data_IF_231505154363
#
_entry.id   IF_231505154363
#
_cell.length_a   1.000
_cell.length_b   1.000
_cell.length_c   1.000
_cell.angle_alpha   90.00
_cell.angle_beta   90.00
_cell.angle_gamma   90.00
#
_symmetry.space_group_name_H-M   'P 1'
#
loop_
_entity.id
_entity.type
_entity.pdbx_description
1 polymer ?
#
# COMPACT_ATOMS: atom_id res chain seq x y z
N UNK A 1 7.36 6.75 -23.49
CA UNK A 1 9.05 5.87 -23.17
C UNK A 1 9.03 4.68 -23.86
N UNK A 2 9.49 3.57 -24.45
CA UNK A 2 9.61 2.39 -24.39
C UNK A 2 9.61 1.52 -22.81
N UNK A 3 8.81 0.59 -22.34
CA UNK A 3 8.88 -0.28 -21.12
C UNK A 3 10.33 -0.33 -20.99
N UNK A 4 11.45 -1.14 -21.89
CA UNK A 4 12.43 -1.68 -21.78
C UNK A 4 13.26 0.01 -20.94
N UNK A 5 13.21 1.11 -21.83
CA UNK A 5 13.97 1.78 -20.99
C UNK A 5 13.75 2.37 -19.40
N UNK A 6 12.42 2.29 -19.60
CA UNK A 6 11.86 2.60 -17.96
C UNK A 6 12.44 1.54 -17.16
N UNK A 7 12.33 0.47 -17.39
CA UNK A 7 13.09 -0.51 -16.43
C UNK A 7 14.45 -0.23 -16.45
N UNK A 8 15.10 -0.36 -17.20
CA UNK A 8 16.37 0.35 -17.29
C UNK A 8 16.68 1.10 -16.38
N UNK A 9 15.82 2.56 -16.29
CA UNK A 9 16.00 3.88 -15.32
C UNK A 9 15.87 2.85 -13.73
N UNK A 10 15.00 2.06 -13.81
CA UNK A 10 14.67 1.52 -12.15
C UNK A 10 15.85 0.45 -11.95
N UNK A 11 16.94 -0.01 -12.55
CA UNK A 11 18.05 -0.62 -12.00
C UNK A 11 18.92 0.14 -12.01
N UNK A 12 19.23 1.53 -12.48
CA UNK A 12 19.95 2.71 -12.15
C UNK A 12 20.57 2.98 -10.65
N UNK A 13 21.55 2.68 -10.09
CA UNK A 13 21.91 2.82 -8.49
C UNK A 13 22.11 4.32 -8.49
N UNK A 14 22.11 5.25 -9.40
CA UNK A 14 22.48 6.69 -9.06
C UNK A 14 21.50 7.63 -9.01
N UNK A 15 20.25 6.99 -9.60
CA UNK A 15 18.97 8.01 -10.00
C UNK A 15 18.47 7.90 -8.26
N UNK A 16 18.11 8.76 -7.84
CA UNK A 16 17.67 9.31 -6.70
C UNK A 16 16.39 8.40 -6.59
N UNK A 17 15.38 7.96 -5.32
CA UNK A 17 14.98 7.62 -5.11
C UNK A 17 13.50 7.87 -5.56
N UNK A 18 13.15 9.33 -5.37
CA UNK A 18 12.13 10.05 -5.98
C UNK A 18 11.75 10.53 -7.42
N UNK A 19 13.11 10.39 -8.26
CA UNK A 19 13.11 10.11 -9.62
C UNK A 19 12.97 8.73 -10.13
N UNK A 20 13.19 7.46 -9.32
CA UNK A 20 12.62 6.55 -9.25
C UNK A 20 10.96 5.81 -9.34
N UNK A 21 10.62 6.58 -8.32
CA UNK A 21 9.27 6.92 -7.88
C UNK A 21 8.41 6.95 -8.80
N UNK A 22 8.64 8.35 -9.49
CA UNK A 22 7.60 8.72 -10.25
C UNK A 22 7.73 8.09 -11.75
N UNK A 23 8.74 7.24 -12.28
CA UNK A 23 9.12 6.20 -13.28
C UNK A 23 8.05 5.52 -13.12
N UNK A 24 7.33 4.30 -11.57
CA UNK A 24 6.96 3.62 -11.06
C UNK A 24 5.47 4.06 -10.98
N UNK A 25 5.29 5.33 -10.67
CA UNK A 25 4.05 6.27 -11.09
C UNK A 25 3.51 6.11 -12.44
N UNK A 26 4.05 6.73 -13.34
CA UNK A 26 3.62 6.76 -14.59
C UNK A 26 3.48 5.27 -14.95
N UNK A 27 4.23 4.10 -15.13
CA UNK A 27 4.37 2.66 -15.56
C UNK A 27 2.71 2.36 -14.41
N UNK A 28 2.55 2.62 -13.42
CA UNK A 28 1.53 2.13 -12.76
C UNK A 28 0.23 2.71 -13.37
N UNK A 29 -0.04 4.38 -13.36
CA UNK A 29 -1.47 4.75 -14.19
C UNK A 29 -1.80 4.07 -15.78
N UNK A 30 -0.37 2.85 -15.97
CA UNK A 30 -0.33 2.50 -17.83
C UNK A 30 -1.03 1.55 -17.18
N UNK A 31 -1.40 0.72 -15.85
CA UNK A 31 -1.31 -0.61 -15.02
C UNK A 31 -0.37 -1.63 -15.89
N UNK A 32 1.17 -1.19 -15.96
CA UNK A 32 1.70 -2.18 -16.24
C UNK A 32 2.10 -3.19 -15.71
N UNK A 33 1.87 -4.38 -15.64
CA UNK A 33 2.07 -5.59 -14.56
C UNK A 33 3.65 -6.02 -14.47
N UNK A 34 4.41 -5.53 -14.88
CA UNK A 34 5.88 -5.80 -14.50
C UNK A 34 6.19 -4.98 -13.76
N UNK A 35 6.00 -3.76 -13.06
CA UNK A 35 6.47 -3.10 -12.32
C UNK A 35 5.58 -3.54 -10.75
N UNK A 36 4.55 -4.00 -10.51
CA UNK A 36 3.98 -4.71 -9.70
C UNK A 36 4.71 -4.85 -8.66
N UNK A 37 5.83 -5.97 -9.05
CA UNK A 37 6.60 -7.05 -7.65
C UNK A 37 7.89 -5.52 -7.98
N UNK A 38 7.67 -5.29 -8.59
CA UNK A 38 9.07 -3.70 -8.33
C UNK A 38 8.39 -3.06 -7.26
N UNK A 39 7.26 -2.33 -7.31
CA UNK A 39 6.96 -1.83 -5.96
C UNK A 39 6.81 -2.62 -4.84
N UNK A 40 6.32 -3.61 -5.32
CA UNK A 40 6.31 -4.72 -3.60
C UNK A 40 7.51 -4.79 -2.88
N UNK A 41 9.06 -5.07 -4.44
CA UNK A 41 10.10 -4.90 -3.62
C UNK A 41 10.77 -3.40 -2.98
N UNK A 42 10.28 -2.41 -3.80
CA UNK A 42 10.72 -1.25 -3.44
C UNK A 42 10.49 -0.98 -1.73
N UNK A 43 9.12 -1.02 -1.70
CA UNK A 43 8.24 -0.45 -0.82
C UNK A 43 8.80 -0.92 0.94
N UNK A 44 9.84 -2.01 0.57
CA UNK A 44 10.30 -2.56 2.18
C UNK A 44 12.20 -2.15 1.68
N UNK A 45 12.46 -1.39 0.98
CA UNK A 45 13.84 -0.69 1.27
C UNK A 45 13.78 0.83 1.98
N UNK A 46 14.52 0.96 2.74
CA UNK A 46 14.80 1.88 3.45
C UNK A 46 15.31 3.18 2.85
N UNK A 47 16.07 2.96 1.62
CA UNK A 47 16.47 4.30 0.48
C UNK A 47 14.86 4.60 0.53
N UNK A 48 13.44 3.87 0.21
CA UNK A 48 12.37 4.42 -0.24
C UNK A 48 11.23 4.89 1.15
N UNK A 49 11.87 4.87 2.44
CA UNK A 49 11.11 5.33 3.31
C UNK A 49 9.78 6.66 3.49
N UNK A 50 11.23 7.79 2.84
CA UNK A 50 10.27 8.78 2.72
C UNK A 50 9.28 9.13 1.35
N UNK A 51 8.95 7.78 0.25
CA UNK A 51 7.83 8.04 -0.95
C UNK A 51 7.27 6.29 -0.66
N UNK A 52 7.19 5.77 0.47
CA UNK A 52 6.45 4.70 0.66
C UNK A 52 4.64 5.32 0.48
N UNK A 53 3.99 6.39 1.17
CA UNK A 53 2.77 6.45 0.62
C UNK A 53 2.90 6.96 -1.17
N UNK A 54 3.39 7.08 -1.67
CA UNK A 54 3.48 7.01 -2.58
C UNK A 54 3.51 5.70 -4.13
N UNK A 55 4.44 4.96 -3.10
CA UNK A 55 4.56 3.40 -3.86
C UNK A 55 3.13 2.56 -3.59
N UNK A 56 2.55 3.09 -2.34
CA UNK A 56 1.48 2.37 -1.73
C UNK A 56 0.11 2.67 -3.03
N UNK A 57 0.55 4.10 -3.09
CA UNK A 57 -0.67 4.77 -3.79
C UNK A 57 -0.66 3.87 -5.29
N UNK A 58 0.94 3.78 -5.95
CA UNK A 58 1.00 3.11 -6.75
C UNK A 58 0.41 1.72 -6.98
N UNK A 59 0.41 1.29 -6.36
CA UNK A 59 -0.43 -0.25 -5.97
C UNK A 59 -1.80 -0.58 -5.98
N UNK A 60 -2.42 1.14 -5.62
CA UNK A 60 -3.85 1.13 -5.83
C UNK A 60 -4.59 0.87 -7.59
N UNK A 61 -3.32 0.78 -8.03
CA UNK A 61 -3.77 0.65 -9.71
C UNK A 61 -3.76 -0.99 -9.87
N UNK A 62 -3.44 -1.86 -9.12
CA UNK A 62 -3.50 -3.22 -9.42
C UNK A 62 -4.77 -4.36 -8.38
N UNK A 63 -5.07 -5.23 -8.69
CA UNK A 63 -5.75 -6.07 -8.27
C UNK A 63 -5.84 -6.12 -6.32
N UNK A 64 -6.66 -5.54 -6.10
CA UNK A 64 -6.29 -5.09 -3.86
C UNK A 64 -6.51 -6.94 -3.31
N UNK A 65 -7.10 -7.71 -3.85
CA UNK A 65 -7.00 -9.05 -3.27
C UNK A 65 -6.06 -9.70 -2.85
N UNK A 66 -4.74 -9.47 -3.27
CA UNK A 66 -3.44 -10.20 -3.12
C UNK A 66 -2.86 -9.09 -2.27
N UNK A 67 -3.02 -8.38 -2.01
CA UNK A 67 -2.92 -6.88 -1.25
C UNK A 67 -3.20 -6.80 0.65
N UNK A 68 -4.24 -7.65 0.30
CA UNK A 68 -5.35 -7.26 1.58
C UNK A 68 -4.57 -7.59 3.29
N UNK A 69 -3.47 -8.46 3.60
CA UNK A 69 -3.21 -8.91 4.50
C UNK A 69 -2.13 -7.86 4.70
N UNK A 70 -1.42 -7.05 3.72
CA UNK A 70 -0.37 -6.11 3.78
C UNK A 70 -0.83 -4.90 4.39
N UNK A 71 -2.21 -4.52 3.04
CA UNK A 71 -3.07 -3.59 3.26
C UNK A 71 -3.34 -3.03 5.24
N UNK A 72 -3.82 -4.55 5.89
CA UNK A 72 -3.98 -4.47 7.20
C UNK A 72 -2.55 -4.08 7.77
N UNK A 73 -1.75 -4.70 7.78
CA UNK A 73 -0.22 -4.04 8.10
C UNK A 73 0.33 -2.31 7.85
N UNK A 74 -0.13 -2.11 7.17
CA UNK A 74 0.05 -0.53 6.52
C UNK A 74 -0.88 0.29 7.19
N UNK A 75 -2.44 -0.16 7.19
CA UNK A 75 -3.68 0.12 8.14
C UNK A 75 -2.98 0.71 9.31
N UNK A 76 -2.87 -0.31 9.81
CA UNK A 76 -2.23 -0.43 11.45
C UNK A 76 -1.14 0.46 11.75
N UNK A 77 0.33 -0.23 10.96
CA UNK A 77 1.28 0.66 11.47
C UNK A 77 2.12 1.93 10.14
N UNK A 78 1.32 1.99 9.44
CA UNK A 78 2.01 3.37 8.50
C UNK A 78 1.44 4.00 9.23
N UNK A 79 2.56 5.79 8.61
CA UNK A 79 2.46 6.51 8.57
C UNK A 79 0.89 6.93 7.68
N UNK A 80 0.56 8.70 7.89
CA UNK A 80 -0.84 8.98 7.60
C UNK A 80 -1.24 8.46 6.21
N UNK A 81 0.45 8.53 4.97
CA UNK A 81 -0.27 8.73 4.24
C UNK A 81 -0.12 6.77 3.12
N UNK A 82 0.50 6.57 3.93
CA UNK A 82 0.55 4.91 3.98
C UNK A 82 -0.90 4.50 4.48
N UNK A 83 -1.15 4.22 5.60
CA UNK A 83 -2.34 3.82 5.64
C UNK A 83 -3.73 4.45 5.24
N UNK A 84 -3.45 5.68 4.38
CA UNK A 84 -4.85 6.05 3.94
C UNK A 84 -4.93 5.56 2.55
N UNK A 85 -3.50 5.54 2.12
CA UNK A 85 -3.26 4.27 0.64
C UNK A 85 -3.72 2.93 1.12
N UNK A 86 -3.32 2.28 2.07
CA UNK A 86 -3.75 0.91 2.26
C UNK A 86 -5.12 0.97 2.72
N UNK A 87 -5.84 1.79 3.42
CA UNK A 87 -7.58 2.24 3.28
C UNK A 87 -8.22 2.28 1.78
N UNK A 88 -7.85 2.77 1.10
CA UNK A 88 -7.81 2.90 -0.16
C UNK A 88 -8.10 1.38 -1.59
N UNK A 89 -7.09 1.05 -0.62
CA UNK A 89 -6.43 -0.89 -1.32
C UNK A 89 -8.11 -1.33 -0.79
N UNK A 90 -8.16 -1.28 0.48
CA UNK A 90 -9.29 -2.35 1.40
C UNK A 90 -10.65 -2.20 0.47
N UNK A 91 -10.74 -0.72 0.29
CA UNK A 91 -12.44 -0.30 0.00
C UNK A 91 -12.38 -0.58 -1.40
N UNK A 92 -11.37 -1.02 -2.14
CA UNK A 92 -11.66 -1.87 -3.85
C UNK A 92 -12.12 -3.30 -3.65
N UNK A 93 -11.92 -3.78 -2.39
CA UNK A 93 -12.05 -5.13 -2.04
C UNK A 93 -13.88 -5.31 -1.99
N UNK A 94 -14.11 -6.10 -3.00
CA UNK A 94 -15.52 -6.39 -2.91
C UNK A 94 -16.11 -7.45 -2.38
N UNK A 95 -15.27 -8.49 -1.96
CA UNK A 95 -15.46 -9.64 -1.39
C UNK A 95 -14.54 -10.10 -1.27
N UNK A 96 -13.93 -10.88 0.41
CA UNK A 96 -13.00 -11.96 0.55
C UNK A 96 -14.07 -12.42 1.78
N UNK A 97 -12.98 -13.76 2.74
CA UNK A 97 -13.36 -14.48 3.12
C UNK A 97 -12.24 -15.68 3.50
N UNK A 98 -12.47 -16.47 4.77
CA UNK A 98 -11.57 -17.26 5.73
C UNK A 98 -10.72 -16.42 6.42
N UNK A 99 -9.67 -17.31 6.86
CA UNK A 99 -8.79 -16.96 8.57
C UNK A 99 -8.41 -15.67 8.46
N UNK A 100 -7.95 -15.47 7.27
CA UNK A 100 -6.83 -14.14 7.15
C UNK A 100 -7.74 -12.83 7.66
N UNK A 101 -9.14 -12.57 6.81
CA UNK A 101 -10.57 -11.94 7.42
C UNK A 101 -10.90 -11.38 8.71
N UNK A 102 -10.97 -13.22 9.55
CA UNK A 102 -11.30 -12.87 10.95
C UNK A 102 -10.08 -12.72 11.53
N UNK A 103 -9.12 -13.01 11.75
CA UNK A 103 -7.44 -12.32 11.94
C UNK A 103 -7.69 -10.77 11.63
N UNK A 104 -7.69 -10.44 10.38
CA UNK A 104 -7.45 -8.82 10.25
C UNK A 104 -8.35 -8.27 11.09
N UNK A 105 -9.64 -8.32 11.10
CA UNK A 105 -10.78 -8.08 12.24
C UNK A 105 -10.35 -7.87 13.46
N UNK A 106 -9.74 -8.62 14.11
CA UNK A 106 -9.35 -9.02 15.43
C UNK A 106 -7.86 -8.15 15.61
N UNK A 107 -7.04 -8.31 14.35
CA UNK A 107 -6.33 -6.75 14.67
C UNK A 107 -6.37 -5.94 14.76
N UNK A 108 -7.41 -5.55 13.80
CA UNK A 108 -7.77 -4.04 13.46
C UNK A 108 -8.29 -3.58 15.04
N UNK A 109 -9.41 -4.57 15.41
CA UNK A 109 -10.35 -3.97 16.53
C UNK A 109 -9.46 -4.11 18.55
N UNK A 110 -8.20 -4.77 17.92
CA UNK A 110 -7.28 -4.66 18.78
C UNK A 110 -6.87 -3.22 18.54
N UNK A 111 -6.32 -2.94 17.48
CA UNK A 111 -5.42 -1.71 17.39
C UNK A 111 -6.29 -0.44 17.06
N UNK A 112 -7.57 -0.66 16.87
CA UNK A 112 -8.51 0.62 16.93
C UNK A 112 -8.81 1.21 18.67
N UNK A 113 -8.20 0.31 19.70
CA UNK A 113 -8.36 0.64 21.18
C UNK A 113 -7.51 1.09 21.74
N UNK A 114 -5.69 0.80 20.89
CA UNK A 114 -5.20 1.80 21.57
C UNK A 114 -4.94 3.06 21.60
N UNK A 115 -4.87 3.73 22.86
CA UNK A 115 -4.94 5.52 23.48
C UNK A 115 -3.71 6.42 22.86
N UNK A 116 -2.81 5.51 22.22
CA UNK A 116 -1.44 5.92 21.51
C UNK A 116 -2.38 6.27 20.33
N UNK A 117 -2.77 5.86 19.89
CA UNK A 117 -3.44 5.93 18.24
C UNK A 117 -3.80 7.76 18.28
N UNK A 118 -3.32 8.20 17.19
CA UNK A 118 -3.56 9.76 16.60
C UNK A 118 -5.16 9.48 16.09
N UNK A 119 -5.70 10.63 16.12
CA UNK A 119 -7.23 10.89 16.03
C UNK A 119 -7.95 10.07 14.56
N UNK A 120 -7.06 10.23 13.64
CA UNK A 120 -7.20 10.22 12.08
C UNK A 120 -6.67 8.47 11.93
N UNK A 121 -6.15 7.89 12.88
CA UNK A 121 -5.97 6.33 12.63
C UNK A 121 -6.74 5.54 13.44
N UNK A 122 -7.52 5.83 14.34
CA UNK A 122 -8.35 5.19 15.45
C UNK A 122 -10.05 5.64 14.42
N UNK A 123 -10.10 6.85 13.55
CA UNK A 123 -11.39 6.85 12.48
C UNK A 123 -10.94 5.93 11.41
N UNK A 124 -10.21 5.79 10.71
CA UNK A 124 -9.76 5.11 9.55
C UNK A 124 -10.13 3.46 9.86
N UNK A 125 -9.73 2.76 11.22
CA UNK A 125 -9.44 1.38 11.72
C UNK A 125 -10.79 1.09 12.04
N UNK A 126 -11.91 2.51 12.46
CA UNK A 126 -13.07 1.75 12.79
C UNK A 126 -14.05 2.17 11.69
N UNK A 127 -13.32 2.59 10.38
CA UNK A 127 -14.09 2.82 8.84
C UNK A 127 -13.67 1.44 8.50
N UNK A 128 -12.54 0.83 8.54
CA UNK A 128 -12.73 -0.22 8.18
C UNK A 128 -13.35 -1.73 9.17
N UNK A 129 -13.34 -1.37 10.18
CA UNK A 129 -14.31 -2.19 10.98
C UNK A 129 -15.67 -2.59 10.35
N UNK A 130 -16.33 -1.34 10.24
CA UNK A 130 -17.92 -0.95 9.87
C UNK A 130 -17.46 -1.61 8.36
N UNK A 131 -16.51 -2.09 7.82
CA UNK A 131 -16.74 -2.73 6.30
C UNK A 131 -16.99 -4.23 6.72
N UNK A 132 -16.47 -4.96 7.86
CA UNK A 132 -16.41 -6.34 7.96
C UNK A 132 -18.30 -6.88 8.26
N UNK A 133 -19.20 -5.90 7.70
CA UNK A 133 -20.42 -5.97 8.44
C UNK A 133 -20.98 -6.94 6.85
#
# INVERSE_FOLDING_TARGET
MPNKLLFQTLQNSELPAWDKVQVILDLAEQKNNEVYPIILKLIEQPEFNNCKGTLVYALENYPPEPLFEKAIEWLIHGEFEVACGAFNIINKISKLSGDSVDDAYESIGFASKDHKNEEWRTELLNEVLDMFE
#
